data_IF_058683374365
#
_entry.id   IF_058683374365
#
_cell.length_a   1.000
_cell.length_b   1.000
_cell.length_c   1.000
_cell.angle_alpha   90.00
_cell.angle_beta   90.00
_cell.angle_gamma   90.00
#
_symmetry.space_group_name_H-M   'P 1'
#
loop_
_entity.id
_entity.type
_entity.pdbx_description
1 polymer ?
#
# COMPACT_ATOMS: atom_id res chain seq x y z
N UNK A 1 -4.12 9.89 -27.43
CA UNK A 1 -4.12 9.14 -26.01
C UNK A 1 -5.58 9.47 -26.20
N UNK A 2 -6.49 8.74 -26.07
CA UNK A 2 -8.00 8.73 -25.92
C UNK A 2 -8.48 9.18 -24.43
N UNK A 3 -9.39 10.39 -24.38
CA UNK A 3 -9.69 11.09 -22.81
C UNK A 3 -10.17 10.02 -22.22
N UNK A 4 -10.48 8.67 -22.83
CA UNK A 4 -11.09 7.41 -22.03
C UNK A 4 -9.69 7.00 -20.86
N UNK A 5 -8.54 6.67 -21.99
CA UNK A 5 -7.67 6.57 -21.53
C UNK A 5 -6.76 7.16 -20.37
N UNK A 6 -6.89 8.58 -20.41
CA UNK A 6 -6.56 9.66 -19.77
C UNK A 6 -7.03 9.35 -18.57
N UNK A 7 -8.49 9.29 -17.86
CA UNK A 7 -9.43 9.17 -17.41
C UNK A 7 -9.25 7.59 -16.87
N UNK A 8 -8.77 6.51 -17.23
CA UNK A 8 -8.44 5.04 -16.79
C UNK A 8 -6.77 5.33 -15.62
N UNK A 9 -6.34 6.21 -16.31
CA UNK A 9 -4.85 6.24 -15.93
C UNK A 9 -5.07 7.03 -14.16
N UNK A 10 -5.55 7.87 -14.64
CA UNK A 10 -6.29 8.34 -13.31
C UNK A 10 -7.02 8.02 -12.34
N UNK A 11 -8.02 7.30 -12.56
CA UNK A 11 -8.44 6.93 -11.72
C UNK A 11 -7.32 5.25 -11.16
N UNK A 12 -6.57 4.78 -12.09
CA UNK A 12 -5.71 3.79 -11.73
C UNK A 12 -5.12 4.29 -10.83
N UNK A 13 -4.68 5.27 -11.01
CA UNK A 13 -3.02 6.03 -9.83
C UNK A 13 -3.37 6.10 -8.66
N UNK A 14 -4.90 6.88 -8.74
CA UNK A 14 -5.87 6.89 -7.18
C UNK A 14 -5.70 5.68 -6.55
N UNK A 15 -6.45 4.57 -7.20
CA UNK A 15 -6.99 3.26 -6.77
C UNK A 15 -5.49 2.67 -6.07
N UNK A 16 -3.92 2.54 -7.08
CA UNK A 16 -3.26 2.01 -6.91
C UNK A 16 -2.26 2.80 -5.63
N UNK A 17 -2.61 3.56 -5.45
CA UNK A 17 -2.05 4.31 -4.52
C UNK A 17 -3.09 4.20 -3.02
N UNK A 18 -4.45 4.03 -3.31
CA UNK A 18 -5.68 3.47 -1.96
C UNK A 18 -4.66 1.99 -1.40
N UNK A 19 -4.28 1.22 -2.37
CA UNK A 19 -4.28 0.19 -1.82
C UNK A 19 -2.78 -0.15 -1.42
N UNK A 20 -1.82 0.23 -2.01
CA UNK A 20 -0.50 0.38 -1.62
C UNK A 20 -0.33 0.93 -0.15
N UNK A 21 -0.77 2.20 0.16
CA UNK A 21 -0.83 2.89 1.82
C UNK A 21 -1.78 2.05 2.25
N UNK A 22 -2.86 1.05 2.19
CA UNK A 22 -3.35 0.50 3.53
C UNK A 22 -3.04 -1.50 3.37
N UNK A 23 -1.84 -1.66 2.30
CA UNK A 23 -1.66 -2.51 2.61
C UNK A 23 -0.19 -2.54 3.47
N UNK A 24 0.43 -1.37 3.09
CA UNK A 24 1.66 -0.93 4.10
C UNK A 24 1.37 -0.40 5.43
N UNK A 25 0.39 0.26 5.25
CA UNK A 25 -0.33 0.74 6.86
C UNK A 25 -0.77 -0.74 8.01
N UNK A 26 -1.05 -1.52 7.27
CA UNK A 26 -1.52 -2.85 7.99
C UNK A 26 0.00 -3.67 7.99
N UNK A 27 0.63 -3.60 7.34
CA UNK A 27 1.93 -4.55 7.63
C UNK A 27 2.53 -3.90 8.31
N UNK A 28 2.67 -2.14 8.86
CA UNK A 28 3.74 -1.33 9.94
C UNK A 28 3.13 -1.55 10.96
N UNK A 29 1.82 -1.81 10.97
CA UNK A 29 0.72 -2.24 12.43
C UNK A 29 1.27 -3.42 12.72
N UNK A 30 1.27 -4.51 12.16
CA UNK A 30 1.37 -5.81 12.29
C UNK A 30 2.67 -6.02 12.80
N UNK A 31 4.09 -5.40 12.48
CA UNK A 31 5.35 -5.32 12.77
C UNK A 31 5.24 -4.29 14.54
N UNK A 32 4.39 -3.29 14.07
CA UNK A 32 4.47 -2.84 15.74
C UNK A 32 4.02 -3.54 16.76
N UNK A 33 3.26 -4.57 16.18
CA UNK A 33 2.19 -5.38 17.66
C UNK A 33 2.94 -6.56 17.52
N UNK A 34 3.69 -6.99 17.06
CA UNK A 34 5.01 -8.48 17.09
C UNK A 34 6.26 -7.64 17.93
N UNK A 35 6.36 -6.20 17.89
CA UNK A 35 7.51 -5.76 18.62
C UNK A 35 6.83 -5.58 19.93
N UNK A 36 5.60 -5.07 20.15
CA UNK A 36 4.56 -4.44 21.59
C UNK A 36 4.74 -5.99 22.55
N UNK A 37 4.40 -7.47 21.73
CA UNK A 37 4.24 -8.39 22.29
C UNK A 37 5.74 -9.15 22.85
N UNK A 38 6.29 -8.95 21.78
CA UNK A 38 7.93 -9.11 22.20
C UNK A 38 8.77 -8.61 22.73
N UNK A 39 8.65 -7.31 23.17
CA UNK A 39 9.30 -6.47 24.36
C UNK A 39 8.33 -7.07 25.45
N UNK A 40 7.08 -7.19 25.60
CA UNK A 40 6.40 -7.38 26.91
C UNK A 40 6.57 -8.88 27.42
N UNK A 41 6.55 -9.64 26.44
CA UNK A 41 6.90 -10.98 26.80
C UNK A 41 8.40 -11.14 27.48
N UNK A 42 9.24 -10.55 27.00
CA UNK A 42 11.18 -10.43 27.13
C UNK A 42 11.28 -9.80 28.75
N UNK A 43 10.08 -8.83 29.20
CA UNK A 43 10.13 -7.87 30.41
C UNK A 43 9.30 -9.28 31.44
N UNK A 44 8.22 -10.05 30.90
CA UNK A 44 7.86 -11.08 31.82
C UNK A 44 8.73 -11.98 32.57
N UNK A 45 9.53 -12.49 31.33
CA UNK A 45 10.55 -13.05 31.05
C UNK A 45 11.76 -12.75 32.21
N UNK A 46 12.27 -11.58 32.68
CA UNK A 46 13.16 -11.32 32.89
C UNK A 46 12.39 -11.33 34.55
N UNK A 47 11.13 -10.70 34.93
CA UNK A 47 10.45 -10.80 35.88
C UNK A 47 10.46 -12.30 36.50
N UNK A 48 9.91 -13.08 35.84
CA UNK A 48 9.95 -14.81 35.90
C UNK A 48 11.13 -15.29 35.75
N UNK A 49 12.16 -15.13 35.66
CA UNK A 49 13.50 -15.88 35.40
C UNK A 49 13.38 -16.66 34.59
N UNK A 50 12.77 -16.64 33.87
CA UNK A 50 12.20 -17.91 32.51
C UNK A 50 13.70 -17.30 30.97
N UNK A 51 14.91 -17.89 31.09
CA UNK A 51 15.69 -18.21 30.06
C UNK A 51 14.83 -18.32 28.61
N UNK A 52 14.07 -19.31 28.59
CA UNK A 52 13.77 -19.51 27.25
C UNK A 52 12.46 -18.61 26.71
N UNK A 53 11.44 -17.81 27.34
CA UNK A 53 10.86 -16.85 27.25
C UNK A 53 11.83 -15.66 26.53
N UNK A 54 12.58 -15.30 27.47
CA UNK A 54 13.58 -14.27 27.20
C UNK A 54 14.05 -14.32 26.10
N UNK A 55 14.56 -15.64 25.65
CA UNK A 55 15.54 -15.80 24.29
C UNK A 55 14.50 -15.43 23.05
N UNK A 56 13.43 -16.38 23.22
CA UNK A 56 12.40 -16.64 22.24
C UNK A 56 12.16 -15.22 21.85
N UNK A 57 11.59 -14.69 23.15
CA UNK A 57 10.67 -13.06 22.52
C UNK A 57 11.80 -12.11 22.15
N UNK A 58 12.65 -12.34 22.87
CA UNK A 58 14.28 -11.72 21.99
C UNK A 58 14.70 -11.87 20.90
N UNK A 59 14.92 -12.88 20.24
CA UNK A 59 14.71 -12.94 18.95
C UNK A 59 13.85 -12.47 17.92
N UNK A 60 12.55 -12.65 18.45
CA UNK A 60 11.05 -12.37 17.76
C UNK A 60 11.07 -10.73 17.75
N UNK A 61 11.74 -9.92 18.87
CA UNK A 61 11.76 -8.70 18.74
C UNK A 61 12.60 -8.08 18.11
N UNK A 62 13.98 -8.66 17.82
CA UNK A 62 14.73 -8.14 17.16
C UNK A 62 14.81 -8.60 15.34
N UNK A 63 14.32 -9.76 15.18
CA UNK A 63 13.50 -10.22 13.85
C UNK A 63 13.10 -8.88 13.07
N UNK A 64 11.68 -8.99 14.21
CA UNK A 64 10.65 -7.67 13.29
C UNK A 64 10.98 -6.23 13.53
N UNK A 65 12.06 -5.95 14.41
CA UNK A 65 12.59 -4.78 14.81
C UNK A 65 13.56 -4.61 13.52
N UNK A 66 14.50 -5.46 13.01
CA UNK A 66 15.30 -5.58 11.67
C UNK A 66 14.40 -5.37 10.32
N UNK A 67 13.32 -6.32 10.20
CA UNK A 67 12.57 -6.56 9.30
C UNK A 67 11.49 -5.05 9.16
N UNK A 68 11.31 -4.18 10.03
CA UNK A 68 10.56 -3.11 10.21
C UNK A 68 11.57 -1.94 9.34
N UNK A 69 12.97 -2.04 10.18
CA UNK A 69 13.80 -0.92 9.77
C UNK A 69 14.25 -1.13 8.45
N UNK A 70 14.38 -2.35 7.78
CA UNK A 70 14.75 -2.62 6.21
C UNK A 70 13.74 -2.11 5.58
N UNK A 71 12.57 -2.69 5.41
CA UNK A 71 11.41 -2.61 4.80
C UNK A 71 10.63 -1.53 4.94
N UNK A 72 10.61 -0.82 5.62
CA UNK A 72 10.13 1.06 6.24
C UNK A 72 8.23 0.63 6.21
N UNK A 73 7.62 0.16 6.55
CA UNK A 73 6.01 0.00 5.66
C UNK A 73 5.82 0.84 6.02
N UNK A 74 5.48 1.85 7.28
CA UNK A 74 5.28 3.13 7.79
C UNK A 74 5.97 4.33 6.99
N UNK A 75 6.94 4.41 6.61
CA UNK A 75 7.30 5.30 5.20
C UNK A 75 7.05 4.88 4.05
N UNK A 76 6.65 4.22 3.34
CA UNK A 76 6.24 3.89 2.52
C UNK A 76 4.43 4.12 2.22
N UNK A 77 3.75 3.52 3.41
CA UNK A 77 2.43 3.84 3.51
C UNK A 77 2.33 5.64 3.38
N UNK A 78 3.11 6.16 3.55
CA UNK A 78 2.86 7.84 4.02
C UNK A 78 3.01 8.34 2.74
N UNK A 79 3.92 7.54 1.96
CA UNK A 79 4.65 8.38 0.55
C UNK A 79 3.25 8.32 -0.63
N UNK A 80 2.72 6.46 -0.21
CA UNK A 80 1.60 6.42 -0.97
C UNK A 80 0.27 6.89 -0.57
N UNK A 81 -0.01 7.54 0.61
CA UNK A 81 -1.13 8.54 1.09
C UNK A 81 -0.70 10.01 0.52
N UNK A 82 0.25 10.46 0.10
CA UNK A 82 0.83 11.49 -0.14
C UNK A 82 0.58 11.87 -1.53
N UNK A 83 0.72 10.51 -2.16
CA UNK A 83 0.74 10.63 -3.87
C UNK A 83 -1.18 10.44 -4.22
N UNK A 84 -1.15 9.18 -3.14
CA UNK A 84 -2.59 9.28 -3.23
C UNK A 84 -3.63 10.50 -3.33
N UNK A 85 -3.31 12.00 -2.71
CA UNK A 85 -3.61 13.10 -2.39
C UNK A 85 -3.39 13.44 -3.48
N UNK A 86 -2.28 13.60 -4.25
CA UNK A 86 -1.84 14.35 -5.33
C UNK A 86 -3.07 13.79 -6.75
N UNK A 87 -3.06 12.35 -6.42
CA UNK A 87 -3.98 11.38 -7.89
C UNK A 87 -5.47 12.03 -7.78
N UNK A 88 -5.84 12.96 -6.51
CA UNK A 88 -7.51 13.00 -6.03
C UNK A 88 -8.14 14.48 -6.70
N UNK A 89 -6.55 15.21 -5.99
CA UNK A 89 -6.63 16.88 -6.18
C UNK A 89 -6.78 16.69 -8.14
N UNK A 90 -5.60 15.68 -8.84
CA UNK A 90 -5.93 15.95 -10.09
C UNK A 90 -7.14 15.22 -11.03
N UNK A 91 -7.65 14.08 -10.12
CA UNK A 91 -9.00 13.77 -10.10
C UNK A 91 -10.28 15.10 -10.02
N UNK A 92 -10.29 15.52 -9.67
CA UNK A 92 -10.98 16.73 -8.93
C UNK A 92 -10.76 17.55 -10.15
N UNK A 93 -9.88 17.89 -10.17
CA UNK A 93 -9.53 19.01 -11.48
C UNK A 93 -9.96 18.61 -13.16
N UNK A 94 -10.15 17.36 -13.02
CA UNK A 94 -9.72 16.74 -14.55
C UNK A 94 -10.64 17.81 -15.41
N UNK A 95 -11.74 18.31 -15.34
CA UNK A 95 -12.78 18.55 -16.18
C UNK A 95 -12.10 19.84 -16.06
N UNK A 96 -11.06 20.52 -15.80
CA UNK A 96 -10.53 22.24 -16.08
C UNK A 96 -9.33 22.10 -16.90
N UNK A 97 -8.67 20.67 -17.41
CA UNK A 97 -7.88 20.33 -17.94
C UNK A 97 -7.82 19.91 -19.45
N UNK A 98 -7.06 20.56 -20.15
CA UNK A 98 -7.06 20.06 -21.50
C UNK A 98 -6.02 18.72 -21.74
N UNK A 99 -6.33 17.71 -22.49
CA UNK A 99 -5.67 15.98 -22.97
C UNK A 99 -4.20 16.17 -22.64
N UNK A 100 -3.61 17.39 -23.42
CA UNK A 100 -2.00 17.57 -22.65
C UNK A 100 -1.50 17.18 -21.93
N UNK A 101 -2.41 18.39 -20.84
CA UNK A 101 -2.35 18.86 -19.70
C UNK A 101 -2.27 17.84 -18.67
N UNK A 102 -3.57 16.98 -18.78
CA UNK A 102 -3.86 15.52 -17.93
C UNK A 102 -2.72 14.69 -18.24
N UNK A 103 -2.12 14.22 -19.70
CA UNK A 103 -1.33 13.71 -19.77
C UNK A 103 -0.01 13.85 -19.45
N UNK A 104 0.32 15.15 -19.28
CA UNK A 104 1.87 15.80 -18.81
C UNK A 104 1.37 15.73 -17.22
N UNK A 105 0.61 15.47 -16.01
CA UNK A 105 0.15 15.35 -14.91
C UNK A 105 0.66 14.46 -14.41
N UNK A 106 -0.53 13.17 -15.43
CA UNK A 106 -0.42 11.48 -15.00
C UNK A 106 1.43 11.33 -14.91
N UNK A 107 2.01 11.38 -16.12
CA UNK A 107 3.23 11.26 -16.37
C UNK A 107 4.20 11.71 -14.89
N UNK A 108 4.24 12.65 -14.61
CA UNK A 108 4.92 13.35 -13.62
C UNK A 108 4.44 12.55 -12.16
N UNK A 109 3.36 12.06 -11.66
CA UNK A 109 3.20 11.25 -10.68
C UNK A 109 3.50 10.06 -11.07
N UNK A 110 2.90 9.40 -11.93
CA UNK A 110 3.78 7.79 -12.39
C UNK A 110 5.30 8.10 -11.94
N UNK A 111 5.80 8.80 -12.44
CA UNK A 111 7.76 8.95 -12.10
C UNK A 111 7.93 8.49 -10.65
N UNK A 112 7.54 9.12 -10.34
CA UNK A 112 7.62 9.49 -8.77
C UNK A 112 6.76 7.97 -7.89
N UNK A 113 5.96 7.00 -8.32
CA UNK A 113 5.60 6.00 -7.80
C UNK A 113 6.26 4.62 -7.59
N UNK A 114 6.84 4.52 -6.80
CA UNK A 114 7.58 3.03 -6.57
C UNK A 114 6.71 2.10 -5.58
N UNK A 115 6.40 1.16 -6.16
CA UNK A 115 5.08 0.51 -5.74
C UNK A 115 5.12 -1.01 -6.25
N UNK A 116 4.03 -2.08 -5.53
CA UNK A 116 4.03 -3.33 -5.16
C UNK A 116 3.03 -3.96 -6.37
N UNK A 117 4.12 -4.40 -7.58
CA UNK A 117 3.84 -5.69 -8.42
C UNK A 117 2.66 -6.05 -8.33
N UNK A 118 2.27 -6.73 -7.01
CA UNK A 118 1.06 -7.28 -6.66
C UNK A 118 -0.58 -6.54 -6.53
N UNK A 119 -0.26 -5.74 -6.35
CA UNK A 119 -1.53 -4.75 -6.37
C UNK A 119 -1.91 -3.94 -7.76
N UNK A 120 -1.37 -3.93 -8.80
CA UNK A 120 -1.74 -3.51 -9.88
C UNK A 120 -2.59 -3.85 -10.67
N UNK A 121 -3.00 -5.28 -10.78
CA UNK A 121 -4.28 -5.84 -10.90
C UNK A 121 -5.82 -5.35 -10.41
N UNK A 122 -5.29 -5.43 -8.70
CA UNK A 122 -6.62 -5.08 -7.98
C UNK A 122 -6.41 -3.69 -8.16
N UNK A 123 -5.64 -2.39 -8.80
CA UNK A 123 -6.03 -1.23 -8.89
C UNK A 123 -6.63 -1.49 -10.03
N UNK A 124 -6.53 -2.00 -10.95
CA UNK A 124 -7.24 -2.21 -12.76
C UNK A 124 -8.64 -2.27 -12.07
N UNK A 125 -8.82 -3.19 -11.78
CA UNK A 125 -10.17 -3.90 -11.35
C UNK A 125 -11.21 -2.76 -10.32
N UNK A 126 -10.32 -2.41 -9.40
CA UNK A 126 -10.67 -1.02 -9.02
C UNK A 126 -11.11 -0.10 -9.81
N UNK A 127 -10.37 0.46 -10.94
CA UNK A 127 -10.27 1.56 -11.94
C UNK A 127 -11.64 1.35 -12.48
N UNK A 128 -11.33 0.38 -13.51
CA UNK A 128 -12.56 -0.06 -14.22
C UNK A 128 -14.22 -0.15 -13.66
N UNK A 129 -13.91 -0.73 -12.34
CA UNK A 129 -15.87 -0.14 -11.81
C UNK A 129 -15.86 1.14 -11.20
N UNK A 130 -15.05 2.02 -11.01
CA UNK A 130 -14.88 3.42 -10.29
C UNK A 130 -15.44 4.33 -12.03
N UNK A 131 -15.08 3.37 -13.31
CA UNK A 131 -15.77 4.05 -14.02
C UNK A 131 -17.10 3.90 -14.29
N UNK A 132 -17.52 2.67 -14.05
CA UNK A 132 -18.88 2.00 -13.91
C UNK A 132 -19.09 1.06 -14.92
N UNK A 133 -18.25 0.67 -15.11
CA UNK A 133 -18.17 -0.27 -15.97
C UNK A 133 -17.82 -2.07 -15.77
N UNK A 134 -18.95 -3.21 -15.97
CA UNK A 134 -18.99 -4.36 -15.48
C UNK A 134 -18.21 -5.31 -16.25
N UNK A 135 -17.33 -5.14 -17.65
CA UNK A 135 -16.34 -5.85 -18.38
C UNK A 135 -15.08 -5.37 -18.16
N UNK A 136 -14.69 -6.36 -18.87
CA UNK A 136 -12.75 -5.97 -18.62
C UNK A 136 -12.22 -5.97 -17.42
N UNK A 137 -12.27 -7.29 -16.21
CA UNK A 137 -11.86 -7.17 -14.95
C UNK A 137 -10.87 -8.36 -15.61
N UNK A 138 -9.27 -7.92 -14.80
CA UNK A 138 -8.64 -8.74 -14.48
C UNK A 138 -8.25 -9.86 -13.95
N UNK A 139 -8.25 -11.70 -14.49
CA UNK A 139 -7.96 -12.79 -13.10
C UNK A 139 -7.13 -12.34 -12.34
N UNK A 140 -7.52 -12.25 -10.64
CA UNK A 140 -6.76 -12.43 -9.99
C UNK A 140 -5.84 -13.18 -9.65
N UNK A 141 -4.34 -13.27 -9.31
CA UNK A 141 -4.12 -14.70 -8.93
C UNK A 141 -4.33 -14.95 -7.23
N UNK A 142 -4.30 -16.37 -6.83
CA UNK A 142 -4.58 -16.06 -5.39
C UNK A 142 -3.39 -15.61 -4.36
N UNK A 143 -2.59 -15.11 -4.76
CA UNK A 143 -1.67 -14.01 -4.56
C UNK A 143 -2.07 -12.74 -4.23
N UNK A 144 -2.36 -12.66 -5.20
CA UNK A 144 -3.31 -11.32 -5.78
C UNK A 144 -4.55 -10.60 -5.01
N UNK A 145 -5.45 -11.62 -4.69
CA UNK A 145 -6.53 -11.98 -4.05
C UNK A 145 -5.81 -11.71 -2.46
N UNK A 146 -5.53 -12.48 -1.89
CA UNK A 146 -4.75 -12.42 -0.52
C UNK A 146 -4.13 -11.00 -0.11
N UNK A 147 -3.18 -10.44 -1.26
CA UNK A 147 -3.02 -9.41 -0.58
C UNK A 147 -4.03 -8.04 -1.16
N UNK A 148 -4.54 -7.79 -1.65
CA UNK A 148 -5.75 -7.53 -1.97
C UNK A 148 -6.76 -7.18 -0.64
N UNK A 149 -6.85 -8.44 -0.21
CA UNK A 149 -7.74 -8.69 1.32
C UNK A 149 -6.72 -7.88 2.89
N UNK A 150 -5.62 -8.17 2.44
CA UNK A 150 -4.48 -7.01 3.01
C UNK A 150 -4.96 -5.55 3.33
N UNK A 151 -5.05 -5.38 2.25
CA UNK A 151 -5.34 -3.64 1.43
C UNK A 151 -6.53 -2.92 1.52
N UNK A 152 -7.80 -3.72 1.65
CA UNK A 152 -9.18 -3.51 1.85
C UNK A 152 -9.73 -3.70 3.18
#
# INVERSE_FOLDING_TARGET
>A
MDRYQIEFDVHFGYWYNVLCEKFYARCDLVLNLIQLIGGSAAAAGVVSSNSILISVSGVLLATAAAFSLAWQPGIKSERHRLAKDCWLDLKAEMHKHGDGELVAACARLQKQETGMTSLNLPAVNAAIRALGRSDGFAELSGWQRFVQRIAM
#
